data_IF_361134421407
#
_entry.id   IF_361134421407
#
_cell.length_a   1.000
_cell.length_b   1.000
_cell.length_c   1.000
_cell.angle_alpha   90.00
_cell.angle_beta   90.00
_cell.angle_gamma   90.00
#
_symmetry.space_group_name_H-M   'P 1'
#
loop_
_entity.id
_entity.type
_entity.pdbx_description
1 polymer ?
#
# COMPACT_ATOMS: atom_id res chain seq x y z
N UNK A 1 -23.11 -12.99 6.77
CA UNK A 1 -22.07 -13.18 5.63
C UNK A 1 -20.95 -12.18 5.86
N UNK A 2 -19.74 -12.69 6.24
CA UNK A 2 -18.87 -12.12 6.23
C UNK A 2 -18.41 -11.43 5.62
N UNK A 3 -16.70 -10.69 5.16
CA UNK A 3 -16.64 -9.93 4.10
C UNK A 3 -15.45 -10.81 3.85
N UNK A 4 -15.16 -11.08 2.49
CA UNK A 4 -14.62 -12.37 1.87
C UNK A 4 -12.96 -11.51 1.81
N UNK A 5 -12.46 -10.78 2.29
CA UNK A 5 -11.39 -9.83 3.11
C UNK A 5 -9.69 -11.09 2.68
N UNK A 6 -9.35 -10.69 2.69
CA UNK A 6 -7.89 -11.46 1.75
C UNK A 6 -6.80 -10.67 2.36
N UNK A 7 -5.89 -11.06 3.81
CA UNK A 7 -4.49 -9.70 3.80
C UNK A 7 -3.64 -10.28 3.12
N UNK A 8 -2.91 -9.07 2.38
CA UNK A 8 -1.90 -8.91 1.33
C UNK A 8 -1.10 -8.72 1.91
N UNK A 9 -1.00 -7.71 2.82
CA UNK A 9 0.62 -6.96 3.21
C UNK A 9 0.61 -6.61 4.66
N UNK A 10 1.26 -6.77 4.98
CA UNK A 10 1.41 -6.22 6.68
C UNK A 10 3.33 -5.76 6.58
N UNK A 11 3.54 -5.20 7.55
CA UNK A 11 5.11 -4.43 7.31
C UNK A 11 5.01 -3.40 8.29
N UNK A 12 5.62 -3.82 9.62
CA UNK A 12 5.90 -3.50 10.82
C UNK A 12 7.41 -2.51 10.95
N UNK A 13 8.45 -2.88 10.00
CA UNK A 13 9.62 -2.84 10.22
C UNK A 13 9.80 -1.14 9.69
N UNK A 14 10.10 0.26 10.83
CA UNK A 14 10.42 1.02 10.60
C UNK A 14 11.18 1.30 9.35
N UNK A 15 11.05 2.68 8.53
CA UNK A 15 12.07 3.04 7.54
C UNK A 15 12.78 4.05 8.05
N UNK A 16 14.25 3.76 7.25
CA UNK A 16 15.39 5.13 7.38
C UNK A 16 14.58 6.21 6.45
N UNK A 17 15.84 7.60 6.78
CA UNK A 17 15.28 8.38 5.99
C UNK A 17 15.37 8.56 4.63
N UNK A 18 13.98 8.58 4.05
CA UNK A 18 13.87 8.46 2.39
C UNK A 18 14.14 7.04 1.52
N UNK A 19 13.91 6.03 2.74
CA UNK A 19 13.35 4.92 2.32
C UNK A 19 12.23 4.55 1.90
N UNK A 20 12.41 3.37 0.88
CA UNK A 20 11.09 2.97 0.34
C UNK A 20 10.74 1.43 0.82
N UNK A 21 9.15 1.29 1.34
CA UNK A 21 8.98 -0.26 1.23
C UNK A 21 8.18 -0.73 -0.08
N UNK A 22 8.79 -1.19 -0.58
CA UNK A 22 7.73 -1.96 -1.84
C UNK A 22 7.47 -3.37 -1.18
N UNK A 23 5.60 -3.57 -1.61
CA UNK A 23 5.27 -4.79 -1.24
C UNK A 23 5.43 -5.80 -1.91
N UNK A 24 5.22 -7.11 -1.64
CA UNK A 24 4.99 -8.33 -2.07
C UNK A 24 3.97 -7.94 -3.54
N UNK A 25 4.07 -8.41 -4.89
CA UNK A 25 2.95 -8.54 -5.94
C UNK A 25 1.57 -9.17 -5.55
N UNK A 26 0.66 -7.94 -5.51
CA UNK A 26 -0.71 -8.64 -5.53
C UNK A 26 -1.47 -8.93 -6.75
N UNK A 27 -1.83 -10.15 -7.11
CA UNK A 27 -2.72 -10.32 -8.18
C UNK A 27 -3.85 -9.70 -8.30
N UNK A 28 -4.24 -9.17 -9.17
CA UNK A 28 -6.02 -8.25 -8.49
C UNK A 28 -6.90 -8.98 -9.72
N UNK A 29 -6.74 -9.67 -10.13
CA UNK A 29 -7.47 -10.21 -11.07
C UNK A 29 -9.00 -11.04 -10.61
N UNK A 30 -8.66 -11.35 -9.53
CA UNK A 30 -10.08 -11.82 -8.67
C UNK A 30 -10.34 -10.51 -7.54
N UNK A 31 -9.91 -9.41 -7.47
CA UNK A 31 -10.36 -8.71 -6.65
C UNK A 31 -10.00 -6.56 -7.56
N UNK A 32 -11.22 -6.77 -6.48
CA UNK A 32 -11.43 -5.01 -7.37
C UNK A 32 -10.62 -3.65 -6.76
N UNK A 33 -10.59 -3.81 -5.34
CA UNK A 33 -10.02 -2.74 -4.67
C UNK A 33 -8.83 -3.45 -3.40
N UNK A 34 -7.99 -2.46 -3.52
CA UNK A 34 -7.21 -3.06 -1.79
C UNK A 34 -7.68 -1.54 -0.92
N UNK A 35 -7.31 -2.30 0.17
CA UNK A 35 -7.76 -1.35 1.13
C UNK A 35 -6.94 -1.72 2.25
N UNK A 36 -6.97 -0.71 3.16
CA UNK A 36 -5.96 -0.87 4.58
C UNK A 36 -5.79 -0.01 5.48
N UNK A 37 -4.69 0.05 6.37
CA UNK A 37 -4.21 0.98 7.03
C UNK A 37 -3.07 1.40 7.22
N UNK A 38 -2.69 2.23 7.17
CA UNK A 38 -1.17 3.15 7.61
C UNK A 38 -0.86 3.74 8.74
N UNK A 39 -0.34 3.57 9.94
CA UNK A 39 0.60 4.60 11.05
C UNK A 39 1.50 4.64 10.73
N UNK A 40 2.04 6.00 11.15
CA UNK A 40 3.68 6.27 10.99
C UNK A 40 3.35 7.42 11.90
N UNK A 41 4.77 8.15 12.49
CA UNK A 41 5.84 9.13 12.98
C UNK A 41 6.45 10.48 12.26
N UNK A 42 6.15 10.09 11.08
CA UNK A 42 6.88 10.74 10.26
C UNK A 42 6.10 10.62 9.12
N UNK A 43 6.41 12.02 8.30
CA UNK A 43 5.34 11.82 7.05
C UNK A 43 5.92 11.10 5.93
N UNK A 44 5.38 10.56 4.79
CA UNK A 44 5.95 10.05 3.86
C UNK A 44 4.67 9.86 2.85
N UNK A 45 4.99 9.02 1.45
CA UNK A 45 4.14 9.18 0.31
C UNK A 45 3.39 7.78 0.30
N UNK A 46 2.45 7.32 0.27
CA UNK A 46 1.87 5.45 -0.13
C UNK A 46 1.24 5.89 -1.57
N UNK A 47 2.03 4.93 -2.22
CA UNK A 47 1.69 5.07 -4.04
C UNK A 47 1.03 3.56 -4.07
N UNK A 48 0.02 3.27 -5.50
CA UNK A 48 0.12 2.21 -5.74
C UNK A 48 0.63 1.60 -7.10
N UNK A 49 0.86 1.00 -7.65
CA UNK A 49 1.35 0.62 -8.92
C UNK A 49 0.93 -0.82 -9.30
N UNK A 50 0.35 -0.57 -10.52
CA UNK A 50 0.37 -1.65 -11.13
C UNK A 50 0.63 -2.20 -12.84
N UNK A 51 0.12 -3.36 -12.73
CA UNK A 51 0.89 -3.78 -14.24
C UNK A 51 0.19 -4.93 -14.40
N UNK A 52 0.55 -5.15 -15.91
CA UNK A 52 -0.26 -6.40 -17.06
C UNK A 52 0.73 -7.62 -16.67
N UNK A 53 1.96 -7.55 -17.13
CA UNK A 53 3.08 -7.96 -16.71
C UNK A 53 4.57 -8.49 -16.05
N UNK A 54 3.51 -7.77 -15.01
CA UNK A 54 5.02 -7.63 -14.03
C UNK A 54 6.21 -7.32 -14.32
N UNK A 55 6.39 -6.45 -15.66
CA UNK A 55 7.50 -5.83 -15.74
C UNK A 55 7.26 -4.49 -16.00
N UNK A 56 6.60 -3.58 -16.77
CA UNK A 56 6.25 -2.85 -16.70
C UNK A 56 5.21 -1.90 -15.27
N UNK A 57 5.72 -1.13 -14.76
CA UNK A 57 4.95 -0.50 -13.40
C UNK A 57 4.59 0.89 -13.84
N UNK A 58 3.35 1.10 -13.53
CA UNK A 58 2.47 2.23 -13.85
C UNK A 58 2.11 2.53 -12.18
N UNK A 59 2.22 3.87 -12.04
CA UNK A 59 1.58 4.59 -10.43
C UNK A 59 0.39 5.13 -10.95
N UNK A 60 -0.86 4.45 -10.22
CA UNK A 60 -2.02 4.48 -10.99
C UNK A 60 -2.81 5.77 -9.71
N UNK A 61 -2.21 5.77 -8.37
CA UNK A 61 -2.74 6.85 -7.61
C UNK A 61 -1.74 7.12 -5.97
N UNK A 62 -1.81 8.34 -5.72
CA UNK A 62 -0.93 8.30 -4.50
C UNK A 62 -2.04 9.35 -3.53
N UNK A 63 -1.05 9.16 -2.23
CA UNK A 63 -1.50 9.67 -0.91
C UNK A 63 -0.45 10.11 -0.72
N UNK A 64 -0.97 11.49 -0.12
CA UNK A 64 0.61 11.78 0.95
C UNK A 64 -0.09 12.03 2.16
N UNK A 65 1.02 11.31 3.22
CA UNK A 65 0.58 11.57 4.50
C UNK A 65 1.38 12.02 5.52
N UNK A 66 0.40 12.94 6.01
CA UNK A 66 1.61 13.87 6.72
C UNK A 66 1.35 13.77 8.85
N UNK A 67 2.39 13.48 8.89
CA UNK A 67 2.52 12.86 10.48
C UNK A 67 2.45 13.58 11.71
N UNK A 68 1.94 13.25 12.62
CA UNK A 68 1.86 11.93 13.11
C UNK A 68 -0.02 11.09 12.57
N UNK A 69 0.34 10.45 11.99
CA UNK A 69 -1.37 9.94 11.64
C UNK A 69 -1.19 8.51 11.50
N UNK A 70 -2.87 8.03 11.31
CA UNK A 70 -3.01 6.72 11.43
C UNK A 70 -4.08 6.97 10.51
N UNK A 71 -4.68 6.41 9.17
CA UNK A 71 -5.08 6.14 8.35
C UNK A 71 -5.72 5.38 7.81
N UNK A 72 -6.83 5.43 7.17
CA UNK A 72 -7.48 3.96 6.13
C UNK A 72 -7.25 4.88 4.52
N UNK A 73 -6.98 3.91 4.13
CA UNK A 73 -6.80 4.11 2.27
C UNK A 73 -7.32 3.09 1.54
N UNK A 74 -7.88 3.12 0.36
CA UNK A 74 -8.32 2.25 -0.54
C UNK A 74 -8.00 3.02 -1.78
N UNK A 75 -7.89 1.84 -2.79
CA UNK A 75 -7.23 2.17 -4.38
C UNK A 75 -8.30 1.35 -5.23
N UNK A 76 -8.65 1.23 -6.23
CA UNK A 76 -9.22 1.00 -7.39
C UNK A 76 -8.18 0.37 -8.26
N UNK A 77 -8.73 -1.26 -7.91
CA UNK A 77 -7.26 -1.61 -9.36
C UNK A 77 -8.25 -2.20 -10.72
N UNK A 78 -7.45 -1.69 -11.47
CA UNK A 78 -7.87 -1.57 -12.92
C UNK A 78 -6.60 -2.64 -13.61
N UNK A 79 -5.67 -3.10 -13.41
CA UNK A 79 -4.45 -4.20 -14.11
C UNK A 79 -4.63 -5.57 -13.17
N UNK A 80 -4.44 -6.39 -13.68
CA UNK A 80 -3.96 -7.89 -12.90
C UNK A 80 -3.10 -7.73 -11.93
N UNK A 81 -1.97 -7.19 -12.16
CA UNK A 81 -1.36 -6.99 -10.93
C UNK A 81 -1.18 -5.68 -10.57
N UNK A 82 -1.01 -5.42 -8.59
CA UNK A 82 -0.46 -4.38 -7.96
C UNK A 82 0.24 -4.87 -6.98
N UNK A 83 1.06 -3.32 -6.63
CA UNK A 83 1.66 -3.31 -5.12
C UNK A 83 1.46 -2.27 -4.85
N UNK A 84 2.19 -2.01 -3.35
CA UNK A 84 2.20 -0.87 -2.70
C UNK A 84 3.61 -0.40 -2.50
N UNK A 85 3.60 1.02 -2.54
CA UNK A 85 5.28 1.51 -2.50
C UNK A 85 5.16 2.61 -1.15
N UNK A 86 5.70 2.64 -0.05
CA UNK A 86 5.62 3.31 0.47
C UNK A 86 7.18 4.51 0.83
N UNK A 87 6.90 5.70 0.73
CA UNK A 87 8.21 6.04 0.54
C UNK A 87 8.28 7.02 1.74
N UNK A 88 9.38 6.96 2.69
CA UNK A 88 9.15 7.79 4.17
C UNK A 88 10.47 9.32 3.63
N UNK A 89 9.69 10.08 4.40
CA UNK A 89 10.29 11.71 4.39
C UNK A 89 11.57 11.54 4.66
N UNK A 90 12.05 12.41 4.93
CA UNK A 90 13.99 12.80 5.37
C UNK A 90 13.63 12.44 6.89
N UNK A 91 13.17 12.08 7.46
CA UNK A 91 13.48 11.90 9.13
C UNK A 91 13.25 10.49 8.99
N UNK A 92 14.03 9.45 9.83
CA UNK A 92 13.73 7.87 9.88
C UNK A 92 12.56 8.10 10.91
N UNK A 93 12.07 6.89 11.26
CA UNK A 93 10.53 6.61 11.61
C UNK A 93 11.19 5.65 12.42
N UNK A 94 10.18 5.79 14.00
CA UNK A 94 10.21 5.40 14.97
C UNK A 94 8.86 4.39 14.87
N UNK A 95 7.67 4.68 14.06
CA UNK A 95 6.64 3.89 13.89
C UNK A 95 6.63 3.97 12.38
N UNK A 96 5.96 2.53 12.16
CA UNK A 96 5.60 2.19 10.44
C UNK A 96 4.59 0.77 11.03
N UNK A 97 3.50 0.96 10.37
CA UNK A 97 2.51 -0.16 10.00
C UNK A 97 1.93 0.36 9.19
N UNK A 98 1.68 -0.90 8.19
CA UNK A 98 1.22 -1.04 7.06
C UNK A 98 0.69 -2.58 6.69
N UNK A 99 -1.17 -2.29 6.88
CA UNK A 99 -1.61 -3.68 6.24
C UNK A 99 -2.67 -3.25 5.85
N UNK A 100 -2.49 -4.43 4.88
CA UNK A 100 -3.69 -4.22 3.00
C UNK A 100 -3.86 -5.40 2.89
N UNK A 101 -5.56 -5.06 2.43
CA UNK A 101 -6.84 -6.42 2.23
C UNK A 101 -6.89 -6.13 0.88
N UNK A 102 -7.62 -7.34 -0.02
CA UNK A 102 -7.56 -7.23 -1.37
C UNK A 102 -9.55 -7.64 -1.10
N UNK A 103 -9.97 -7.04 -1.43
CA UNK A 103 -11.43 -7.17 -1.56
C UNK A 103 -11.89 -7.82 -2.85
N UNK A 104 -12.77 -9.17 -2.95
CA UNK A 104 -12.84 -9.71 -4.46
C UNK A 104 -13.59 -9.00 -4.91
N UNK A 105 -14.53 -9.28 -6.62
CA UNK A 105 -14.97 -9.08 -7.44
C UNK A 105 -16.69 -9.30 -6.60
N UNK A 106 -17.24 -8.49 -7.16
CA UNK A 106 -19.12 -8.85 -6.28
C UNK A 106 -19.81 -9.47 -7.55
#
# INVERSE_FOLDING_TARGET
MSCMRTKKVEETTPLGANDTYTSPVIKTEMYNQIRGLVEVDQQGTLEIEESEDQVTWIKTDTITINTPTARSFRFTCHAYYARLKYTNGGTPQNTFFLVAFADPFN
#
